data_IF_735508527871
#
_entry.id   IF_735508527871
#
_cell.length_a   1.000
_cell.length_b   1.000
_cell.length_c   1.000
_cell.angle_alpha   90.00
_cell.angle_beta   90.00
_cell.angle_gamma   90.00
#
_symmetry.space_group_name_H-M   'P 1'
#
loop_
_entity.id
_entity.type
_entity.pdbx_description
1 polymer ?
#
# COMPACT_ATOMS: atom_id res chain seq x y z
N UNK A 1 -0.91 12.02 6.53
CA UNK A 1 0.30 11.56 7.39
C UNK A 1 1.83 12.04 6.46
N UNK A 2 1.83 11.67 4.88
CA UNK A 2 2.81 11.99 4.07
C UNK A 2 3.00 13.76 4.11
N UNK A 3 1.70 14.88 4.43
CA UNK A 3 1.93 15.86 3.74
C UNK A 3 1.47 17.02 5.05
N UNK A 4 1.85 17.93 5.31
CA UNK A 4 1.48 18.54 6.61
C UNK A 4 -0.10 18.73 6.40
N UNK A 5 -0.83 19.01 7.69
CA UNK A 5 -2.21 19.25 8.16
C UNK A 5 -2.40 19.55 9.23
N UNK A 6 -3.60 20.03 9.50
CA UNK A 6 -4.13 20.85 10.91
C UNK A 6 -4.61 19.34 11.63
N UNK A 7 -4.26 18.12 11.42
CA UNK A 7 -4.70 17.53 12.45
C UNK A 7 -3.45 16.85 13.41
N UNK A 8 -2.29 16.65 12.55
CA UNK A 8 -1.24 16.42 12.85
C UNK A 8 -0.37 17.19 12.75
N UNK A 9 0.83 17.09 13.96
CA UNK A 9 1.76 18.18 14.04
C UNK A 9 2.75 17.21 13.22
N UNK A 10 4.24 18.21 12.96
CA UNK A 10 4.92 17.54 12.44
C UNK A 10 5.90 15.80 13.08
N UNK A 11 5.88 15.94 14.36
CA UNK A 11 6.60 15.20 14.99
C UNK A 11 5.64 13.71 15.24
N UNK A 12 4.43 13.76 15.44
CA UNK A 12 3.33 12.59 15.19
C UNK A 12 3.21 12.43 14.17
N UNK A 13 3.74 12.97 13.12
CA UNK A 13 3.38 12.33 11.47
C UNK A 13 4.89 12.09 11.29
N UNK A 14 6.01 12.04 11.57
CA UNK A 14 7.12 11.61 11.76
C UNK A 14 7.06 9.89 12.63
N UNK A 15 6.35 9.92 13.85
CA UNK A 15 5.96 9.04 14.49
C UNK A 15 5.55 7.96 13.74
N UNK A 16 4.39 8.39 13.27
CA UNK A 16 3.44 7.06 12.52
C UNK A 16 3.94 6.51 11.40
N UNK A 17 4.97 7.31 10.67
CA UNK A 17 5.49 7.44 9.51
C UNK A 17 6.83 6.07 9.41
N UNK A 18 7.30 6.03 10.58
CA UNK A 18 8.17 5.52 11.42
C UNK A 18 7.80 3.92 11.82
N UNK A 19 6.43 4.01 12.09
CA UNK A 19 5.87 3.18 12.88
C UNK A 19 5.30 2.10 11.95
N UNK A 20 4.82 2.77 10.86
CA UNK A 20 4.82 2.45 9.47
C UNK A 20 5.62 1.61 8.63
N UNK A 21 6.81 2.12 8.62
CA UNK A 21 7.90 1.77 7.78
C UNK A 21 8.36 0.67 8.16
N UNK A 22 8.29 0.85 9.56
CA UNK A 22 8.99 -0.61 10.61
C UNK A 22 8.20 -1.51 10.93
N UNK A 23 6.98 -1.78 10.15
CA UNK A 23 6.49 -3.48 10.15
C UNK A 23 7.63 -4.32 9.98
N UNK A 24 7.55 -5.48 10.67
CA UNK A 24 8.26 -6.54 10.51
C UNK A 24 8.36 -7.56 8.98
N UNK A 25 8.67 -7.90 8.57
CA UNK A 25 8.87 -8.81 7.66
C UNK A 25 7.50 -9.53 6.73
N UNK A 26 7.26 -10.47 8.25
CA UNK A 26 6.11 -11.24 7.82
C UNK A 26 4.58 -10.66 7.89
N UNK A 27 4.43 -9.19 7.92
CA UNK A 27 3.58 -8.17 8.09
C UNK A 27 3.31 -7.33 6.81
N UNK A 28 4.45 -7.74 6.03
CA UNK A 28 4.77 -6.70 4.88
C UNK A 28 4.07 -6.70 3.15
N UNK A 29 3.05 -7.77 3.94
CA UNK A 29 2.55 -7.84 2.26
C UNK A 29 1.35 -7.29 2.16
N UNK A 30 0.62 -7.56 1.19
CA UNK A 30 -0.37 -6.32 0.12
C UNK A 30 0.37 -5.22 -0.65
N UNK A 31 -0.37 -3.84 -0.21
CA UNK A 31 0.20 -2.98 -1.33
C UNK A 31 1.54 -2.39 -1.31
N UNK A 32 2.65 -2.91 -0.68
CA UNK A 32 3.86 -3.01 -0.81
C UNK A 32 4.58 -3.71 -2.13
N UNK A 33 3.63 -5.11 -2.52
CA UNK A 33 4.04 -5.71 -3.70
C UNK A 33 4.13 -4.93 -4.70
N UNK A 34 5.26 -5.00 -5.51
CA UNK A 34 5.68 -4.63 -6.87
C UNK A 34 6.21 -2.88 -6.67
N UNK A 35 6.05 -2.31 -4.70
CA UNK A 35 6.85 -0.71 -5.18
C UNK A 35 8.08 -0.63 -5.65
N UNK A 36 8.52 0.38 -6.38
CA UNK A 36 9.77 1.26 -6.64
C UNK A 36 10.98 0.26 -5.09
N UNK A 37 11.77 0.05 -5.85
CA UNK A 37 13.27 0.52 -4.92
C UNK A 37 13.59 0.85 -4.27
N UNK A 38 13.48 2.38 -4.54
CA UNK A 38 13.74 3.97 -4.15
C UNK A 38 12.59 4.59 -3.41
N UNK A 39 11.24 3.55 -3.42
CA UNK A 39 9.94 4.32 -2.59
C UNK A 39 10.41 3.85 -1.23
N UNK A 40 9.93 5.04 -0.21
CA UNK A 40 9.93 4.43 1.25
C UNK A 40 8.63 4.18 1.55
N UNK A 41 7.93 2.93 2.40
CA UNK A 41 7.58 2.10 2.06
C UNK A 41 6.40 2.46 3.46
N UNK A 42 5.19 2.79 3.74
CA UNK A 42 4.38 3.19 4.56
C UNK A 42 3.21 2.32 4.63
N UNK A 43 3.23 1.07 5.74
CA UNK A 43 2.18 0.33 5.19
C UNK A 43 1.30 -0.36 6.57
N UNK A 44 0.24 -0.37 6.85
CA UNK A 44 -0.65 -1.20 8.07
C UNK A 44 -1.74 -1.93 6.98
N UNK A 45 -1.57 -3.29 7.52
CA UNK A 45 -2.50 -4.23 6.97
C UNK A 45 -3.72 -4.44 7.99
N UNK A 46 -4.90 -5.13 7.71
CA UNK A 46 -6.26 -6.10 8.73
C UNK A 46 -6.91 -7.20 8.05
N UNK A 47 -7.35 -7.93 9.07
CA UNK A 47 -7.67 -9.56 8.50
C UNK A 47 -8.51 -9.34 9.77
N UNK A 48 -9.28 -10.27 9.21
CA UNK A 48 -10.48 -10.67 10.17
C UNK A 48 -11.73 -12.06 9.49
N UNK A 49 -11.53 -12.72 10.17
CA UNK A 49 -12.70 -13.65 9.86
C UNK A 49 -13.78 -13.20 10.15
N UNK A 50 -14.92 -13.91 9.65
CA UNK A 50 -16.60 -13.35 10.09
C UNK A 50 -17.23 -14.78 10.21
N UNK A 51 -17.97 -14.90 11.03
CA UNK A 51 -19.33 -16.31 11.15
C UNK A 51 -19.93 -16.05 9.99
N UNK A 52 -20.38 -15.11 8.92
CA UNK A 52 -20.59 -15.00 7.70
C UNK A 52 -20.19 -14.30 6.61
N UNK A 53 -19.70 -14.62 5.44
CA UNK A 53 -19.01 -13.65 4.62
C UNK A 53 -17.45 -13.46 4.35
N UNK A 54 -16.66 -15.04 4.61
CA UNK A 54 -15.48 -14.93 5.06
C UNK A 54 -14.37 -13.98 5.41
N UNK A 55 -13.48 -13.74 4.77
CA UNK A 55 -12.55 -12.74 5.26
C UNK A 55 -12.39 -11.64 5.03
N UNK A 56 -12.26 -10.66 5.55
CA UNK A 56 -11.99 -9.38 5.45
C UNK A 56 -10.27 -9.54 4.97
N UNK A 57 -9.54 -8.88 4.35
CA UNK A 57 -8.20 -8.89 4.19
C UNK A 57 -8.69 -7.08 3.68
N UNK A 58 -7.09 -6.72 4.29
CA UNK A 58 -7.02 -5.12 3.83
C UNK A 58 -5.64 -4.71 3.94
N UNK A 59 -5.24 -3.67 3.07
CA UNK A 59 -3.74 -3.28 2.95
C UNK A 59 -3.89 -1.75 2.71
N UNK A 60 -3.32 -0.85 3.30
CA UNK A 60 -2.94 0.41 2.99
C UNK A 60 -1.97 0.43 2.85
N UNK A 61 -1.44 1.16 1.97
CA UNK A 61 0.00 2.16 1.73
C UNK A 61 0.07 3.48 1.13
N UNK A 62 1.26 3.89 2.24
CA UNK A 62 2.04 5.02 1.84
C UNK A 62 2.84 4.82 1.01
N UNK A 63 3.38 5.60 -0.30
CA UNK A 63 4.70 5.45 -1.17
C UNK A 63 5.04 6.94 -1.17
N UNK A 64 6.01 7.33 -1.10
CA UNK A 64 6.73 8.49 -1.04
C UNK A 64 8.39 8.07 -1.59
N UNK A 65 8.53 9.65 -2.12
CA UNK A 65 10.30 9.41 -3.22
C UNK A 65 10.18 8.39 -4.06
N UNK A 66 10.97 8.36 -4.67
CA UNK A 66 11.15 8.15 -6.46
C UNK A 66 10.53 9.07 -6.92
N UNK A 67 9.84 9.14 -8.37
CA UNK A 67 9.02 9.65 -9.30
C UNK A 67 7.78 10.50 -8.77
N UNK A 68 7.44 9.56 -7.56
CA UNK A 68 5.95 9.99 -7.48
C UNK A 68 5.33 9.41 -6.37
N UNK A 69 5.33 10.48 -5.02
CA UNK A 69 4.05 10.15 -3.95
C UNK A 69 2.76 10.07 -4.30
N UNK A 70 2.27 8.42 -3.23
CA UNK A 70 0.89 8.31 -3.80
C UNK A 70 0.59 7.27 -2.61
N UNK A 71 -1.09 6.95 -2.72
CA UNK A 71 -1.69 6.24 -1.30
C UNK A 71 -1.65 5.32 -2.60
N UNK A 72 -2.14 3.77 -1.87
CA UNK A 72 -3.10 2.79 -2.13
C UNK A 72 -3.68 2.29 -0.60
N UNK A 73 -5.04 2.21 -1.06
CA UNK A 73 -6.28 1.69 -0.42
C UNK A 73 -6.81 0.34 -0.51
N UNK A 74 -6.80 -1.19 -0.27
CA UNK A 74 -7.81 -2.01 -1.28
C UNK A 74 -8.24 -2.78 0.12
N UNK A 75 -9.20 -2.54 -0.14
CA UNK A 75 -10.19 -2.91 1.27
C UNK A 75 -11.56 -4.04 0.38
N UNK A 76 -10.96 -5.67 0.85
CA UNK A 76 -11.79 -6.70 0.29
C UNK A 76 -12.87 -7.47 1.37
N UNK A 77 -13.62 -8.52 1.39
CA UNK A 77 -14.46 -9.31 2.15
C UNK A 77 -14.79 -9.92 0.91
N UNK A 78 -15.91 -11.15 1.60
CA UNK A 78 -15.62 -12.77 1.35
C UNK A 78 -14.62 -13.21 0.51
N UNK A 79 -13.28 -13.07 1.22
CA UNK A 79 -12.20 -13.68 0.82
C UNK A 79 -12.67 -15.40 1.47
N UNK A 80 -12.57 -16.27 1.00
CA UNK A 80 -12.44 -17.77 1.43
C UNK A 80 -11.28 -18.06 2.53
N UNK A 81 -9.97 -17.63 2.24
CA UNK A 81 -9.21 -17.64 2.89
C UNK A 81 -8.14 -16.25 3.19
N UNK A 82 -7.45 -16.15 3.66
CA UNK A 82 -6.15 -14.54 4.27
C UNK A 82 -5.48 -14.91 2.88
N UNK A 83 -5.13 -15.48 2.41
CA UNK A 83 -4.11 -16.08 1.54
C UNK A 83 -4.87 -15.51 0.13
N UNK A 84 -6.05 -15.68 -0.31
CA UNK A 84 -6.20 -15.09 -1.43
C UNK A 84 -6.97 -14.14 -1.40
N UNK A 85 -7.36 -12.97 -0.01
CA UNK A 85 -7.06 -12.06 0.02
C UNK A 85 -5.83 -11.22 -0.17
N UNK A 86 -5.28 -11.51 0.50
CA UNK A 86 -3.43 -10.92 -0.04
C UNK A 86 -3.17 -11.01 -1.64
N UNK A 87 -3.42 -12.48 -1.62
CA UNK A 87 -3.03 -12.17 -3.16
C UNK A 87 -3.72 -11.56 -4.44
N UNK A 88 -5.12 -11.31 -3.78
CA UNK A 88 -5.87 -10.22 -4.66
C UNK A 88 -5.35 -8.79 -4.54
N UNK A 89 -4.92 -8.06 -3.05
CA UNK A 89 -4.24 -6.82 -2.90
C UNK A 89 -3.20 -7.11 -4.07
N UNK A 90 -1.99 -7.60 -4.19
CA UNK A 90 -0.34 -7.82 -4.32
C UNK A 90 -0.92 -7.37 -6.09
N UNK A 91 -1.91 -8.37 -6.80
CA UNK A 91 -1.98 -8.23 -7.56
C UNK A 91 -2.57 -7.14 -8.04
N UNK A 92 -3.51 -6.47 -7.33
CA UNK A 92 -4.05 -4.88 -7.73
C UNK A 92 -2.46 -3.82 -7.52
N UNK A 93 -2.15 -4.18 -6.14
CA UNK A 93 -0.71 -3.20 -5.85
C UNK A 93 0.77 -3.47 -7.26
N UNK A 94 1.09 -4.28 -7.35
CA UNK A 94 1.51 -4.54 -8.81
C UNK A 94 1.11 -3.76 -9.84
N UNK A 95 -0.14 -3.61 -10.26
CA UNK A 95 -0.80 -3.33 -11.58
C UNK A 95 -0.74 -1.88 -11.14
N UNK A 96 -0.75 -1.09 -9.67
CA UNK A 96 -1.06 0.20 -9.71
C UNK A 96 0.41 0.66 -10.11
N UNK A 97 1.56 0.20 -8.89
CA UNK A 97 3.03 0.50 -9.01
C UNK A 97 3.30 0.71 -11.04
N UNK A 98 3.09 -0.35 -11.60
CA UNK A 98 3.48 -0.61 -12.67
C UNK A 98 3.00 0.98 -13.25
N UNK A 99 1.98 1.12 -13.51
CA UNK A 99 1.45 2.05 -14.69
C UNK A 99 1.99 3.52 -13.88
N UNK A 100 2.02 3.70 -12.50
CA UNK A 100 2.38 4.84 -11.93
C UNK A 100 3.81 4.90 -11.93
N UNK A 101 4.95 4.23 -12.22
CA UNK A 101 6.42 4.32 -12.14
C UNK A 101 6.66 3.64 -13.55
N UNK A 102 6.05 4.00 -15.06
CA UNK A 102 6.03 3.48 -15.76
C UNK A 102 6.79 4.49 -16.92
N UNK A 103 7.90 4.41 -17.51
CA UNK A 103 8.33 5.54 -18.37
C UNK A 103 7.16 5.89 -19.15
N UNK A 104 7.11 7.34 -19.03
CA UNK A 104 6.32 7.76 -19.59
C UNK A 104 6.79 7.96 -21.15
N UNK A 105 6.15 6.78 -21.68
CA UNK A 105 6.35 6.94 -23.35
C UNK A 105 5.91 8.22 -24.12
N UNK A 106 7.30 8.75 -24.72
CA UNK A 106 6.96 10.00 -25.28
C UNK A 106 6.67 9.49 -26.25
N UNK A 107 5.10 10.22 -26.74
CA UNK A 107 4.10 9.98 -27.73
C UNK A 107 5.49 10.07 -28.76
N UNK A 108 5.23 8.95 -29.56
CA UNK A 108 6.26 8.63 -30.67
C UNK A 108 5.19 10.46 -32.07
N UNK A 109 5.95 10.93 -31.90
CA UNK A 109 5.43 12.20 -32.73
C UNK A 109 5.79 11.53 -33.91
N UNK A 110 4.76 10.69 -35.38
CA UNK A 110 4.74 10.29 -35.88
C UNK A 110 6.15 9.46 -36.34
#
# INVERSE_FOLDING_TARGET
MTHTNPVLDDDSRAYILKLTGEVIPSQRWGTPAGAPGDAQVHVKNGWLERATNGWRVHSLGAFTGGDHDYTITVLSQDNATIDDGIANIEGIARAVHENLNAPTSSAQLW
#
